data_IF_816336236472
#
_entry.id   IF_816336236472
#
_cell.length_a   1.000
_cell.length_b   1.000
_cell.length_c   1.000
_cell.angle_alpha   90.00
_cell.angle_beta   90.00
_cell.angle_gamma   90.00
#
_symmetry.space_group_name_H-M   'P 1'
#
loop_
_entity.id
_entity.type
_entity.pdbx_description
1 polymer ?
#
# COMPACT_ATOMS: atom_id res chain seq x y z
N UNK A 1 -7.21 -3.36 9.55
CA UNK A 1 -7.88 -2.20 10.54
C UNK A 1 -9.09 -1.67 9.82
N UNK A 2 -9.48 -1.77 8.06
CA UNK A 2 -10.82 -1.44 7.73
C UNK A 2 -11.73 -2.32 7.92
N UNK A 3 -11.41 -3.64 8.93
CA UNK A 3 -12.29 -4.57 9.22
C UNK A 3 -13.03 -3.80 10.67
N UNK A 4 -12.31 -3.72 11.18
CA UNK A 4 -12.24 -3.13 12.57
C UNK A 4 -13.36 -1.69 12.88
N UNK A 5 -12.52 -0.91 11.73
CA UNK A 5 -13.43 0.52 11.77
C UNK A 5 -15.18 0.12 11.12
N UNK A 6 -15.19 -1.13 10.30
CA UNK A 6 -16.41 -1.21 10.13
C UNK A 6 -17.10 -1.92 11.12
N UNK A 7 -16.51 -2.95 11.99
CA UNK A 7 -17.07 -2.95 13.09
C UNK A 7 -17.82 -2.43 14.22
N UNK A 8 -16.65 -1.09 14.61
CA UNK A 8 -17.52 0.00 15.48
C UNK A 8 -18.47 0.68 15.19
N UNK A 9 -18.21 1.41 13.61
CA UNK A 9 -18.98 2.00 12.66
C UNK A 9 -19.63 0.95 11.73
N UNK A 10 -20.92 0.27 12.09
CA UNK A 10 -21.10 -0.67 10.95
C UNK A 10 -21.94 0.07 9.49
N UNK A 11 -22.60 1.06 9.76
CA UNK A 11 -22.87 1.77 8.50
C UNK A 11 -22.27 3.22 8.21
N UNK A 12 -22.06 2.93 6.82
CA UNK A 12 -21.13 4.37 6.13
C UNK A 12 -20.44 3.76 5.67
N UNK A 13 -19.31 4.80 5.03
CA UNK A 13 -18.03 4.42 4.24
C UNK A 13 -16.84 4.74 4.53
N UNK A 14 -16.30 4.13 4.16
CA UNK A 14 -14.46 3.66 4.16
C UNK A 14 -13.98 4.13 2.63
N UNK A 15 -12.99 5.23 3.13
CA UNK A 15 -12.50 5.43 2.03
C UNK A 15 -10.73 5.11 2.12
N UNK A 16 -9.93 4.93 1.39
CA UNK A 16 -8.31 4.38 1.18
C UNK A 16 -7.96 5.67 -0.03
N UNK A 17 -6.62 6.26 0.49
CA UNK A 17 -5.78 6.54 -0.28
C UNK A 17 -4.67 6.72 0.10
N UNK A 18 -3.84 5.74 -0.93
CA UNK A 18 -2.86 4.99 -1.77
C UNK A 18 -1.52 6.61 -1.39
N UNK A 19 -0.28 6.70 -0.74
CA UNK A 19 -0.01 7.26 -0.74
C UNK A 19 0.38 9.22 0.08
N UNK A 20 1.08 9.98 -0.23
CA UNK A 20 1.88 9.96 -1.44
C UNK A 20 2.71 8.91 -0.62
N UNK A 21 3.36 8.66 -1.51
CA UNK A 21 4.84 7.38 -1.83
C UNK A 21 5.11 6.48 -2.72
N UNK A 22 5.92 5.65 -2.65
CA UNK A 22 6.83 4.68 -3.68
C UNK A 22 5.92 3.74 -3.67
N UNK A 23 5.02 3.56 -4.69
CA UNK A 23 4.76 1.97 -5.11
C UNK A 23 5.37 1.03 -5.87
N UNK A 24 5.91 0.03 -5.03
CA UNK A 24 6.75 -0.81 -5.77
C UNK A 24 6.39 -1.62 -6.69
N UNK A 25 4.96 -2.01 -6.90
CA UNK A 25 4.63 -2.61 -7.83
C UNK A 25 4.44 -1.81 -9.43
N UNK A 26 4.06 -0.99 -8.83
CA UNK A 26 4.07 -0.01 -10.41
C UNK A 26 5.63 0.91 -10.92
N UNK A 27 6.69 0.44 -9.83
CA UNK A 27 8.11 1.12 -10.16
C UNK A 27 8.40 -0.64 -10.91
N UNK A 28 8.73 -1.61 -10.12
CA UNK A 28 8.61 -2.95 -11.42
C UNK A 28 8.59 -3.19 -12.54
N UNK A 29 6.55 -2.75 -13.00
CA UNK A 29 6.50 -2.64 -14.03
C UNK A 29 6.83 -1.61 -15.27
N UNK A 30 6.95 -0.40 -14.45
CA UNK A 30 7.69 0.64 -15.38
C UNK A 30 8.96 0.23 -15.44
N UNK A 31 9.70 -0.35 -14.49
CA UNK A 31 11.67 -0.65 -15.14
C UNK A 31 11.82 -2.00 -15.71
N UNK A 32 10.25 -2.97 -16.49
CA UNK A 32 10.34 -3.78 -17.24
C UNK A 32 10.33 -3.27 -18.69
N UNK A 33 9.71 -2.05 -18.99
CA UNK A 33 9.55 -1.63 -20.54
C UNK A 33 11.06 -1.16 -20.49
N UNK A 34 10.74 -1.63 -22.05
CA UNK A 34 12.31 -0.88 -23.05
C UNK A 34 12.67 -0.01 -23.24
N UNK A 35 14.00 0.53 -23.01
CA UNK A 35 14.32 1.83 -23.12
C UNK A 35 14.55 2.02 -21.87
N UNK A 36 13.91 1.32 -20.55
CA UNK A 36 13.97 1.84 -19.17
C UNK A 36 15.65 1.27 -18.44
N UNK A 37 16.37 1.92 -18.37
CA UNK A 37 17.70 1.86 -17.39
C UNK A 37 17.05 1.51 -15.82
N UNK A 38 16.23 2.79 -15.57
CA UNK A 38 15.42 2.56 -13.95
C UNK A 38 14.58 3.45 -13.72
N UNK A 39 13.58 2.49 -12.57
CA UNK A 39 12.29 3.60 -12.96
C UNK A 39 11.45 3.64 -11.27
N UNK A 40 11.23 4.65 -11.01
CA UNK A 40 10.39 4.91 -9.38
C UNK A 40 9.07 5.22 -10.15
N UNK A 41 8.01 4.79 -9.21
CA UNK A 41 6.45 5.49 -9.39
C UNK A 41 6.30 5.78 -7.90
N UNK A 42 5.79 7.08 -8.21
CA UNK A 42 4.81 7.66 -6.74
C UNK A 42 3.68 7.71 -7.07
N UNK A 43 2.74 7.22 -5.63
CA UNK A 43 0.82 7.18 -6.06
C UNK A 43 0.99 8.89 -5.05
N UNK A 44 0.35 9.85 -5.84
CA UNK A 44 -0.10 10.95 -5.45
C UNK A 44 -1.84 11.14 -5.21
N UNK A 45 -2.02 10.44 -3.81
CA UNK A 45 -3.69 10.80 -3.74
C UNK A 45 -4.42 12.10 -4.36
N UNK A 46 -5.45 12.33 -4.62
CA UNK A 46 -5.84 13.07 -5.08
C UNK A 46 -7.36 13.71 -4.80
N UNK A 47 -7.55 12.83 -3.79
CA UNK A 47 -8.94 12.62 -2.92
C UNK A 47 -9.51 11.26 -2.70
N UNK A 48 -10.70 11.24 -2.61
CA UNK A 48 -11.55 9.80 -2.16
C UNK A 48 -11.34 8.81 -2.99
N UNK A 49 -10.18 8.00 -2.97
CA UNK A 49 -9.50 6.94 -3.38
C UNK A 49 -9.05 7.08 -5.20
N UNK A 50 -8.97 8.39 -5.46
CA UNK A 50 -8.33 8.57 -6.48
C UNK A 50 -7.05 8.90 -6.41
N UNK A 51 -6.31 8.36 -7.15
CA UNK A 51 -4.58 8.58 -7.27
C UNK A 51 -4.25 8.87 -8.79
N UNK A 52 -2.69 9.89 -8.38
CA UNK A 52 -2.68 10.06 -9.77
C UNK A 52 -0.66 9.06 -9.93
N UNK A 53 -0.40 8.82 -10.39
CA UNK A 53 1.18 8.62 -10.48
C UNK A 53 2.03 9.21 -11.31
N UNK A 54 3.03 9.44 -10.71
CA UNK A 54 4.17 10.13 -11.22
C UNK A 54 5.05 8.99 -11.05
N UNK A 55 5.72 8.81 -12.64
CA UNK A 55 6.42 7.51 -12.91
C UNK A 55 7.71 8.45 -13.45
N UNK A 56 8.98 8.83 -12.18
CA UNK A 56 10.34 8.82 -12.80
C UNK A 56 11.13 7.81 -13.48
N UNK A 57 11.77 7.76 -14.57
CA UNK A 57 12.36 7.17 -15.67
C UNK A 57 13.53 7.46 -15.84
N UNK A 58 14.79 6.94 -15.50
CA UNK A 58 16.35 7.05 -16.45
C UNK A 58 15.92 6.00 -17.12
N UNK A 59 16.19 6.60 -18.73
CA UNK A 59 16.50 5.85 -19.81
C UNK A 59 18.08 5.69 -19.97
N UNK A 60 17.91 4.48 -20.99
CA UNK A 60 19.04 3.94 -21.92
C UNK A 60 19.65 4.55 -22.61
N UNK A 61 20.77 4.66 -23.05
CA UNK A 61 21.30 5.38 -24.51
C UNK A 61 20.17 5.28 -25.08
N UNK A 62 19.61 5.88 -26.00
CA UNK A 62 19.20 5.97 -27.38
C UNK A 62 17.73 6.15 -27.50
N UNK A 63 17.06 5.75 -26.17
CA UNK A 63 15.65 5.21 -26.00
C UNK A 63 15.01 6.53 -26.17
N UNK A 64 13.90 6.68 -26.83
CA UNK A 64 12.93 7.81 -26.74
C UNK A 64 11.99 8.15 -25.94
N UNK A 65 12.42 8.61 -24.75
CA UNK A 65 11.07 9.05 -23.47
C UNK A 65 9.60 9.02 -23.77
N UNK A 66 9.41 9.51 -25.38
CA UNK A 66 7.69 9.65 -25.90
C UNK A 66 7.45 7.95 -26.15
N UNK A 67 8.55 6.52 -26.72
CA UNK A 67 7.85 5.89 -26.57
C UNK A 67 7.83 4.85 -25.36
N UNK A 68 8.72 4.98 -24.30
CA UNK A 68 8.76 4.79 -22.89
C UNK A 68 7.40 5.09 -22.34
N UNK A 69 6.83 6.49 -22.66
CA UNK A 69 5.65 7.00 -21.82
C UNK A 69 4.60 5.97 -22.28
N UNK A 70 4.76 5.26 -23.86
CA UNK A 70 3.65 5.07 -24.22
C UNK A 70 3.40 3.70 -24.01
N UNK A 71 4.64 3.25 -23.67
CA UNK A 71 4.46 1.75 -23.68
C UNK A 71 4.04 1.62 -21.65
N UNK A 72 4.05 3.00 -20.56
CA UNK A 72 4.14 2.42 -19.64
C UNK A 72 2.23 3.04 -19.37
N UNK A 73 2.00 4.10 -20.18
CA UNK A 73 0.27 4.17 -19.83
C UNK A 73 -0.26 3.43 -20.36
N UNK A 74 -0.10 2.70 -21.79
CA UNK A 74 -1.01 1.35 -22.01
C UNK A 74 -1.03 0.01 -21.02
N UNK A 75 0.02 -0.03 -20.18
CA UNK A 75 0.32 -1.20 -19.46
C UNK A 75 -0.96 -0.94 -18.25
N UNK A 76 -1.33 -2.02 -18.30
CA UNK A 76 -2.63 -2.37 -17.27
C UNK A 76 -2.78 -2.18 -15.62
N UNK A 77 -1.17 -1.33 -15.60
CA UNK A 77 -0.84 -1.01 -14.36
C UNK A 77 -1.15 0.28 -14.10
N UNK A 78 -0.85 1.22 -15.23
CA UNK A 78 -1.08 2.17 -15.03
C UNK A 78 -2.52 2.95 -15.80
N UNK A 79 -3.20 1.65 -16.70
CA UNK A 79 -4.13 2.75 -17.98
C UNK A 79 -5.27 3.01 -17.22
N UNK A 80 -5.68 3.17 -15.87
CA UNK A 80 -6.61 3.34 -14.65
C UNK A 80 -6.43 4.41 -14.17
N UNK A 81 -5.15 4.81 -14.20
CA UNK A 81 -5.09 6.37 -13.07
C UNK A 81 -4.41 7.30 -14.38
N UNK A 82 -4.58 8.28 -13.76
CA UNK A 82 -4.12 9.59 -14.59
C UNK A 82 -2.38 9.40 -14.23
N UNK A 83 -1.41 9.13 -15.11
CA UNK A 83 -0.03 9.02 -15.31
C UNK A 83 0.84 9.38 -15.79
N UNK A 84 1.80 10.24 -15.26
CA UNK A 84 2.65 11.15 -15.80
C UNK A 84 4.18 10.67 -15.51
N UNK A 85 4.77 10.65 -17.04
CA UNK A 85 6.12 10.05 -16.54
C UNK A 85 6.76 11.03 -16.99
N UNK A 86 8.14 11.30 -16.32
CA UNK A 86 9.22 12.33 -16.21
C UNK A 86 10.90 11.89 -16.63
N UNK A 87 10.93 12.06 -17.50
CA UNK A 87 13.05 11.26 -17.34
C UNK A 87 13.65 12.64 -16.00
N UNK A 88 14.48 11.61 -15.27
CA UNK A 88 15.06 12.57 -14.84
C UNK A 88 16.67 11.63 -15.32
N UNK A 89 18.22 12.53 -14.72
CA UNK A 89 19.03 11.59 -14.78
C UNK A 89 19.80 10.45 -14.01
N UNK A 90 18.83 10.64 -13.27
CA UNK A 90 19.35 9.32 -11.74
C UNK A 90 17.77 8.86 -11.06
N UNK A 91 17.75 8.01 -11.00
CA UNK A 91 16.39 7.35 -10.20
C UNK A 91 16.59 7.10 -8.67
N UNK A 92 17.76 7.13 -8.45
CA UNK A 92 18.58 6.57 -7.35
C UNK A 92 18.76 7.92 -5.85
N UNK A 93 18.53 8.64 -6.75
CA UNK A 93 18.26 10.35 -5.96
C UNK A 93 16.91 10.60 -5.40
N UNK A 94 16.13 9.85 -5.78
CA UNK A 94 14.26 9.71 -5.37
C UNK A 94 14.06 8.63 -4.26
N UNK A 95 14.73 7.44 -3.79
CA UNK A 95 14.77 6.68 -3.18
C UNK A 95 14.26 6.90 -2.17
N UNK A 96 14.43 7.69 -1.61
CA UNK A 96 13.82 7.75 0.26
C UNK A 96 12.35 8.32 0.21
N UNK A 97 11.63 8.22 -0.40
CA UNK A 97 9.89 8.20 -0.64
C UNK A 97 8.88 7.37 -0.60
N UNK A 98 8.62 7.08 1.00
CA UNK A 98 8.11 6.23 1.77
C UNK A 98 7.03 5.78 1.02
N UNK A 99 6.58 5.04 1.57
CA UNK A 99 5.42 4.82 0.98
C UNK A 99 3.84 4.60 2.37
N UNK A 100 3.02 5.44 1.73
CA UNK A 100 2.20 5.95 3.12
C UNK A 100 0.32 5.24 2.82
N UNK A 101 -0.53 5.22 3.86
CA UNK A 101 -1.94 4.76 3.35
C UNK A 101 -2.55 5.78 4.28
N UNK A 102 -3.90 6.35 3.72
CA UNK A 102 -4.64 7.10 4.81
C UNK A 102 -6.41 6.11 4.77
N UNK A 103 -6.27 5.80 5.46
CA UNK A 103 -8.07 5.35 5.65
C UNK A 103 -8.72 6.15 6.65
N UNK A 104 -9.67 6.07 6.25
CA UNK A 104 -10.74 7.14 6.61
C UNK A 104 -12.41 6.47 6.42
N UNK A 105 -13.18 6.41 7.82
CA UNK A 105 -14.36 5.82 7.84
C UNK A 105 -15.26 7.10 8.88
N UNK A 106 -16.31 7.15 8.07
CA UNK A 106 -17.40 7.96 8.62
C UNK A 106 -18.42 7.17 8.50
N UNK A 107 -18.83 6.79 9.97
CA UNK A 107 -19.90 6.00 10.11
C UNK A 107 -20.79 6.15 10.99
N UNK A 108 -21.93 5.54 11.41
CA UNK A 108 -22.80 5.38 12.57
C UNK A 108 -22.38 4.12 13.81
N UNK A 109 -22.32 4.51 15.14
CA UNK A 109 -22.67 3.23 16.22
C UNK A 109 -23.77 3.25 16.57
N UNK A 110 -24.38 1.90 16.69
CA UNK A 110 -25.83 2.08 17.27
C UNK A 110 -27.14 2.72 15.84
N UNK A 111 -27.59 3.52 16.75
CA UNK A 111 -28.64 4.01 15.80
C UNK A 111 -28.79 5.68 14.74
N UNK A 112 -28.02 6.40 15.53
CA UNK A 112 -27.71 7.76 15.21
C UNK A 112 -26.15 8.63 15.68
N UNK A 113 -25.32 7.78 16.42
CA UNK A 113 -24.05 7.83 16.96
C UNK A 113 -23.15 8.23 15.87
N UNK A 114 -23.03 9.11 14.92
CA UNK A 114 -21.95 9.12 14.41
C UNK A 114 -20.54 9.40 14.73
N UNK A 115 -19.45 8.55 13.84
CA UNK A 115 -18.52 8.42 13.80
C UNK A 115 -17.35 8.97 13.05
N UNK A 116 -16.53 9.17 13.35
CA UNK A 116 -14.79 9.24 12.48
C UNK A 116 -13.98 9.10 12.77
N UNK A 117 -13.51 7.96 12.28
CA UNK A 117 -12.05 7.47 12.19
C UNK A 117 -10.91 7.60 11.31
N UNK A 118 -9.57 7.49 11.53
CA UNK A 118 -8.66 7.98 10.68
C UNK A 118 -7.49 6.95 10.95
N UNK A 119 -6.85 6.74 10.12
CA UNK A 119 -5.52 5.87 10.72
C UNK A 119 -4.68 5.91 9.59
N UNK A 120 -3.30 6.38 9.55
CA UNK A 120 -2.54 6.92 8.74
C UNK A 120 -1.27 6.20 9.14
N UNK A 121 -0.43 5.47 7.99
CA UNK A 121 0.44 4.78 8.30
C UNK A 121 1.82 5.33 7.04
N UNK A 122 3.17 5.82 7.72
CA UNK A 122 3.84 5.61 6.70
C UNK A 122 4.88 4.71 6.74
N UNK A 123 5.47 4.08 5.82
CA UNK A 123 6.18 2.61 5.72
C UNK A 123 7.54 2.43 4.96
N UNK A 124 8.36 1.56 5.31
CA UNK A 124 9.13 1.31 4.12
C UNK A 124 8.48 -0.24 3.80
N UNK A 125 7.89 0.06 2.60
CA UNK A 125 7.13 -1.20 2.15
C UNK A 125 8.01 -2.48 2.02
N UNK A 126 9.19 -2.87 1.53
CA UNK A 126 10.02 -4.05 1.46
C UNK A 126 9.95 -4.78 3.03
N UNK A 127 10.24 -3.98 3.77
CA UNK A 127 10.59 -4.11 5.53
C UNK A 127 9.51 -4.64 6.23
N UNK A 128 8.10 -3.68 5.81
CA UNK A 128 7.04 -4.24 6.46
C UNK A 128 6.50 -5.56 6.01
N UNK A 129 6.08 -5.67 4.56
CA UNK A 129 5.90 -6.67 4.05
C UNK A 129 6.61 -7.87 4.55
N UNK A 130 8.05 -8.05 4.59
CA UNK A 130 8.87 -9.26 5.43
C UNK A 130 8.40 -9.43 6.93
N UNK A 131 7.92 -8.48 7.52
CA UNK A 131 7.89 -8.20 8.86
C UNK A 131 6.45 -9.14 9.45
N UNK A 132 5.20 -8.83 8.25
CA UNK A 132 4.33 -9.51 8.37
C UNK A 132 4.12 -10.66 7.98
N UNK A 133 4.72 -11.12 6.63
CA UNK A 133 5.21 -12.77 6.20
C UNK A 133 5.91 -13.79 7.68
N UNK A 134 6.64 -13.03 8.44
CA UNK A 134 6.96 -13.61 9.52
C UNK A 134 5.52 -13.40 10.73
N UNK A 135 4.62 -12.52 11.00
CA UNK A 135 3.91 -12.76 11.61
C UNK A 135 2.96 -13.65 11.32
N UNK A 136 2.69 -14.06 10.16
CA UNK A 136 1.76 -14.78 9.67
C UNK A 136 2.23 -16.14 9.78
N UNK A 137 3.61 -16.22 9.57
CA UNK A 137 4.00 -17.74 10.12
C UNK A 137 3.76 -18.27 11.10
N UNK A 138 4.06 -17.34 12.22
CA UNK A 138 3.62 -17.24 13.36
C UNK A 138 2.18 -17.61 13.68
N UNK A 139 1.52 -17.14 13.33
CA UNK A 139 -0.16 -17.24 13.04
C UNK A 139 -0.39 -18.55 12.44
N UNK A 140 -0.28 -18.95 11.30
CA UNK A 140 -0.49 -20.30 10.64
C UNK A 140 -0.31 -21.36 11.28
N UNK A 141 0.72 -21.35 12.37
CA UNK A 141 1.21 -22.92 13.09
C UNK A 141 0.34 -22.62 13.71
N UNK A 142 -0.82 -22.15 14.36
CA UNK A 142 -1.92 -22.17 15.47
C UNK A 142 -3.11 -22.15 15.16
N UNK A 143 -3.32 -22.27 13.63
CA UNK A 143 -4.66 -22.30 12.91
C UNK A 143 -4.92 -23.93 12.44
N UNK A 144 -6.23 -24.41 12.70
CA UNK A 144 -6.34 -25.48 12.00
C UNK A 144 -6.56 -25.67 10.88
N UNK A 145 -5.93 -26.74 9.91
CA UNK A 145 -5.20 -26.75 8.80
C UNK A 145 -6.44 -26.22 7.81
N UNK A 146 -6.37 -25.06 6.67
CA UNK A 146 -7.55 -24.33 5.88
C UNK A 146 -6.67 -23.36 5.31
N UNK A 147 -7.40 -22.39 4.81
CA UNK A 147 -7.09 -21.20 3.98
C UNK A 147 -7.37 -20.18 4.90
N UNK A 148 -6.72 -19.27 5.46
CA UNK A 148 -7.39 -18.16 6.09
C UNK A 148 -6.85 -16.57 5.36
N UNK A 149 -7.86 -15.27 5.58
CA UNK A 149 -7.44 -14.48 5.28
C UNK A 149 -7.41 -13.73 6.91
N UNK A 150 -6.28 -12.71 6.75
CA UNK A 150 -5.62 -12.06 7.55
C UNK A 150 -6.50 -11.60 8.87
N UNK A 151 -7.80 -11.09 8.17
CA UNK A 151 -8.84 -10.47 9.24
C UNK A 151 -9.35 -11.90 9.99
N UNK A 152 -9.41 -12.83 9.86
CA UNK A 152 -9.70 -14.44 10.71
C UNK A 152 -9.12 -14.64 11.21
N UNK A 153 -7.61 -14.00 11.52
CA UNK A 153 -6.77 -14.56 12.24
C UNK A 153 -6.74 -13.46 13.39
N UNK A 154 -6.67 -14.23 14.55
CA UNK A 154 -6.25 -13.40 15.96
C UNK A 154 -5.26 -12.72 15.79
N UNK A 155 -5.45 -11.06 15.97
CA UNK A 155 -3.97 -10.35 15.82
C UNK A 155 -2.95 -10.86 17.10
N UNK A 156 -3.25 -11.39 18.38
CA UNK A 156 -2.74 -11.86 18.90
C UNK A 156 -1.20 -13.09 18.54
N UNK A 157 -1.92 -13.88 17.77
CA UNK A 157 -1.25 -15.13 17.23
C UNK A 157 0.09 -14.91 16.44
N UNK A 158 -0.34 -13.75 15.87
CA UNK A 158 0.63 -12.78 14.83
C UNK A 158 1.74 -12.84 16.25
N UNK A 159 1.92 -12.38 17.10
CA UNK A 159 2.68 -11.74 18.02
C UNK A 159 3.56 -12.81 18.69
N UNK A 160 5.13 -12.37 19.11
CA UNK A 160 5.81 -13.39 19.74
C UNK A 160 5.93 -13.45 21.28
N UNK A 161 5.26 -14.37 22.02
CA UNK A 161 5.10 -14.44 23.79
C UNK A 161 3.94 -15.39 23.57
N UNK A 162 3.83 -15.60 24.81
CA UNK A 162 3.10 -16.39 25.81
C UNK A 162 1.78 -15.53 25.77
N UNK A 163 0.14 -15.94 25.69
CA UNK A 163 -0.95 -15.10 25.14
C UNK A 163 -1.02 -14.37 26.62
N UNK A 164 -0.98 -15.10 28.11
CA UNK A 164 -0.44 -14.26 29.37
C UNK A 164 0.31 -13.02 29.42
N UNK A 165 1.69 -12.81 28.52
CA UNK A 165 2.37 -12.15 28.74
C UNK A 165 1.63 -11.00 27.37
N UNK A 166 1.47 -11.31 26.50
CA UNK A 166 0.72 -10.25 25.89
C UNK A 166 -0.32 -9.60 26.26
N UNK A 167 -1.26 -10.24 26.95
CA UNK A 167 -2.57 -8.93 27.70
C UNK A 167 -1.82 -8.57 28.58
N UNK A 168 -1.22 -9.15 29.48
CA UNK A 168 -0.08 -8.25 30.64
C UNK A 168 0.37 -6.48 29.82
N UNK A 169 1.18 -6.73 28.73
CA UNK A 169 2.02 -5.48 27.98
C UNK A 169 0.65 -4.82 27.27
N UNK A 170 -0.36 -5.28 26.64
CA UNK A 170 -1.10 -5.06 25.96
C UNK A 170 -2.28 -4.48 26.60
N UNK A 171 -2.79 -4.66 27.87
CA UNK A 171 -3.77 -4.21 27.95
C UNK A 171 -3.58 -3.87 29.87
#
# INVERSE_FOLDING_TARGET
IRTLLKAMAPKGLTYTNFGPGMSMGHSVVARSKEGVKNALSMTIPLGTSVHRRMVYVELEDGASLEAVTEAIKSDSYFSHDETHVIQVPCVDDLQDMGHGVLIERKGVSGSTQSQRFAFTMTINNPALTSQILVSCARAVVKQRPGAYTLPEIAPMDMLYGSREALIRELV
#
